data_IF_369107148358
#
_entry.id   IF_369107148358
#
_cell.length_a   1.000
_cell.length_b   1.000
_cell.length_c   1.000
_cell.angle_alpha   90.00
_cell.angle_beta   90.00
_cell.angle_gamma   90.00
#
_symmetry.space_group_name_H-M   'P 1'
#
loop_
_entity.id
_entity.type
_entity.pdbx_description
1 polymer ?
#
# COMPACT_ATOMS: atom_id res chain seq x y z
N UNK A 1 -8.85 3.26 -27.05
CA UNK A 1 -9.63 3.42 -26.31
C UNK A 1 -10.48 2.15 -25.64
N UNK A 2 -11.34 2.59 -24.32
CA UNK A 2 -12.05 1.47 -23.99
C UNK A 2 -13.68 1.86 -24.04
N UNK A 3 -14.32 1.62 -24.59
CA UNK A 3 -15.97 1.97 -24.51
C UNK A 3 -16.10 1.28 -23.13
N UNK A 4 -16.54 2.07 -22.21
CA UNK A 4 -17.05 1.90 -20.62
C UNK A 4 -18.50 1.52 -21.00
N UNK A 5 -19.12 1.42 -21.78
CA UNK A 5 -20.63 1.15 -22.23
C UNK A 5 -20.66 -0.48 -22.86
N UNK A 6 -19.98 -1.32 -22.82
CA UNK A 6 -19.44 -2.65 -23.53
C UNK A 6 -18.78 -3.46 -22.76
N UNK A 7 -18.38 -2.87 -21.23
CA UNK A 7 -18.24 -3.54 -19.90
C UNK A 7 -19.17 -4.21 -19.68
N UNK A 8 -18.91 -5.57 -18.86
CA UNK A 8 -19.95 -6.15 -18.11
C UNK A 8 -19.91 -5.21 -16.91
N UNK A 9 -21.47 -5.56 -16.05
CA UNK A 9 -21.50 -4.45 -14.85
C UNK A 9 -20.54 -4.76 -13.88
N UNK A 10 -19.97 -5.73 -13.51
CA UNK A 10 -19.29 -5.98 -12.58
C UNK A 10 -18.10 -5.45 -13.01
N UNK A 11 -17.19 -5.27 -13.93
CA UNK A 11 -16.29 -4.69 -15.01
C UNK A 11 -16.57 -3.07 -14.41
N UNK A 12 -17.45 -2.95 -14.95
CA UNK A 12 -18.02 -1.19 -14.55
C UNK A 12 -17.76 -0.73 -13.46
N UNK A 13 -18.60 -1.50 -12.33
CA UNK A 13 -18.31 -0.90 -10.75
C UNK A 13 -16.75 -1.64 -10.53
N UNK A 14 -16.26 -2.33 -10.78
CA UNK A 14 -14.77 -2.52 -10.28
C UNK A 14 -14.02 -1.31 -10.84
N UNK A 15 -14.24 -0.37 -11.94
CA UNK A 15 -13.26 0.68 -12.16
C UNK A 15 -13.90 1.65 -11.84
N UNK A 16 -14.90 2.06 -11.54
CA UNK A 16 -15.48 3.19 -10.53
C UNK A 16 -15.36 3.35 -9.59
N UNK A 17 -15.44 2.04 -8.81
CA UNK A 17 -15.34 2.51 -7.35
C UNK A 17 -13.41 2.19 -7.12
N UNK A 18 -12.84 1.74 -8.17
CA UNK A 18 -11.42 2.36 -7.74
C UNK A 18 -11.31 3.37 -7.92
N UNK A 19 -11.52 4.15 -9.09
CA UNK A 19 -11.60 5.36 -9.18
C UNK A 19 -11.58 6.72 -8.09
N UNK A 20 -13.26 6.27 -7.72
CA UNK A 20 -13.98 6.87 -6.09
C UNK A 20 -12.46 6.46 -4.82
N UNK A 21 -12.04 5.31 -5.06
CA UNK A 21 -11.62 5.16 -3.80
C UNK A 21 -9.88 5.67 -4.35
N UNK A 22 -9.83 5.73 -5.22
CA UNK A 22 -8.00 6.38 -5.88
C UNK A 22 -8.11 7.68 -5.71
N UNK A 23 -9.07 8.55 -5.57
CA UNK A 23 -9.34 9.96 -5.46
C UNK A 23 -9.89 10.48 -4.07
N UNK A 24 -10.41 9.31 -3.36
CA UNK A 24 -10.25 9.64 -1.71
C UNK A 24 -8.95 9.33 -1.19
N UNK A 25 -8.37 8.53 -1.34
CA UNK A 25 -6.91 7.88 -0.70
C UNK A 25 -6.20 9.56 -1.20
N UNK A 26 -6.16 9.83 -2.29
CA UNK A 26 -5.37 10.78 -2.98
C UNK A 26 -5.54 12.65 -2.32
N UNK A 27 -6.98 12.22 -2.15
CA UNK A 27 -7.78 13.62 -1.32
C UNK A 27 -6.97 13.79 -0.05
N UNK A 28 -6.71 12.61 1.11
CA UNK A 28 -5.76 12.54 2.53
C UNK A 28 -5.22 13.54 2.80
N UNK A 29 -4.83 14.36 3.54
CA UNK A 29 -4.41 15.41 3.98
C UNK A 29 -2.18 14.15 4.02
N UNK A 30 -2.34 13.37 4.76
CA UNK A 30 -1.53 12.67 4.79
C UNK A 30 -0.85 12.30 3.16
N UNK A 31 -1.36 12.17 2.27
CA UNK A 31 -1.20 12.33 0.93
C UNK A 31 -1.02 13.42 -0.05
N UNK A 32 -1.88 15.23 0.34
CA UNK A 32 -1.87 16.04 -0.13
C UNK A 32 -0.46 17.23 0.21
N UNK A 33 0.49 16.81 1.00
CA UNK A 33 1.49 17.35 1.96
C UNK A 33 2.62 16.68 1.30
N UNK A 34 2.44 15.27 0.80
CA UNK A 34 3.53 14.28 0.57
C UNK A 34 3.00 13.17 2.04
N UNK A 35 3.72 11.83 1.51
CA UNK A 35 3.62 10.71 2.65
C UNK A 35 4.59 11.78 3.72
N UNK A 36 3.98 11.44 4.84
CA UNK A 36 4.94 12.13 6.28
C UNK A 36 5.98 10.89 5.96
N UNK A 37 7.14 12.16 6.42
CA UNK A 37 8.94 11.84 6.72
C UNK A 37 8.63 10.76 7.56
N UNK A 38 8.74 10.04 7.30
CA UNK A 38 9.75 9.10 8.46
C UNK A 38 11.35 9.05 8.62
N UNK A 39 11.91 10.03 9.59
CA UNK A 39 13.05 10.40 9.97
C UNK A 39 13.48 9.20 11.18
N UNK A 40 14.30 8.23 11.13
CA UNK A 40 14.91 7.79 11.90
C UNK A 40 16.38 8.04 11.98
N UNK A 41 16.84 8.43 13.17
CA UNK A 41 18.22 9.16 13.61
C UNK A 41 18.94 7.92 14.91
N UNK A 42 19.92 7.28 14.69
CA UNK A 42 20.54 6.34 15.40
C UNK A 42 21.82 7.05 15.54
N UNK A 43 21.86 6.65 17.07
CA UNK A 43 23.19 7.69 17.60
C UNK A 43 23.71 6.54 18.45
N UNK A 44 25.13 6.41 18.01
CA UNK A 44 26.16 5.59 18.50
C UNK A 44 27.30 6.24 19.78
N UNK A 45 26.98 6.24 20.95
CA UNK A 45 28.08 6.64 21.71
C UNK A 45 29.28 5.25 22.11
N UNK A 46 30.38 5.47 22.11
CA UNK A 46 31.08 4.22 22.32
C UNK A 46 32.04 4.47 23.77
N UNK A 47 31.49 5.48 24.49
CA UNK A 47 31.96 5.78 25.95
C UNK A 47 31.48 7.04 26.46
N UNK A 48 30.25 6.27 27.48
CA UNK A 48 30.05 4.36 27.96
C UNK A 48 29.48 4.20 26.38
N UNK A 49 29.42 3.18 25.96
CA UNK A 49 28.56 2.30 24.96
C UNK A 49 27.28 2.73 25.19
N UNK A 50 26.58 3.34 24.46
CA UNK A 50 24.96 3.90 24.05
C UNK A 50 24.34 3.63 22.54
N UNK A 51 23.37 2.95 22.42
CA UNK A 51 22.77 2.83 21.08
C UNK A 51 21.25 4.02 21.26
N UNK A 52 21.01 5.03 20.69
CA UNK A 52 19.93 5.77 21.06
C UNK A 52 19.31 6.02 20.01
N UNK A 53 18.22 5.55 19.30
CA UNK A 53 17.25 5.18 17.95
C UNK A 53 15.95 6.97 18.78
N UNK A 54 15.64 7.83 17.52
CA UNK A 54 15.24 8.65 17.63
C UNK A 54 13.87 8.35 16.37
N UNK A 55 12.75 8.44 16.63
CA UNK A 55 12.49 8.11 15.20
C UNK A 55 10.66 9.14 15.49
N UNK A 56 10.88 10.26 14.10
CA UNK A 56 9.66 11.17 13.82
C UNK A 56 8.45 10.07 12.87
N UNK A 57 7.54 9.75 14.33
CA UNK A 57 6.45 8.82 13.14
C UNK A 57 5.29 10.03 12.97
N UNK A 58 4.73 9.44 11.80
CA UNK A 58 3.16 10.18 11.44
C UNK A 58 2.15 9.81 12.59
N UNK A 59 1.39 11.12 12.39
CA UNK A 59 0.06 11.16 13.08
C UNK A 59 -0.43 9.95 13.31
N UNK A 60 -1.18 8.66 14.52
CA UNK A 60 -1.50 7.49 14.82
C UNK A 60 -2.63 7.78 14.16
N UNK A 61 -3.89 8.35 13.79
CA UNK A 61 -5.24 8.69 13.43
C UNK A 61 -5.08 8.97 12.24
N UNK A 62 -4.08 9.58 11.52
CA UNK A 62 -3.64 9.95 10.50
C UNK A 62 -3.24 8.41 9.57
N UNK A 63 -2.17 7.68 10.32
CA UNK A 63 -1.73 6.43 9.68
C UNK A 63 -2.88 5.48 9.79
N UNK A 64 -3.86 5.48 9.92
CA UNK A 64 -4.90 4.34 10.39
C UNK A 64 -5.90 4.73 9.64
N UNK A 65 -6.33 5.81 9.35
CA UNK A 65 -6.93 6.46 8.78
C UNK A 65 -6.70 6.24 6.97
N UNK A 66 -5.08 6.64 6.27
CA UNK A 66 -4.43 5.81 5.28
C UNK A 66 -4.89 4.26 4.81
N UNK A 67 -4.44 3.72 6.27
CA UNK A 67 -3.97 2.06 6.26
C UNK A 67 -5.47 1.47 5.91
N UNK A 68 -6.88 2.21 6.12
CA UNK A 68 -8.27 1.81 5.97
C UNK A 68 -7.82 1.66 4.73
N UNK A 69 -8.05 3.13 3.75
CA UNK A 69 -8.18 3.29 2.09
C UNK A 69 -7.21 2.54 1.64
N UNK A 70 -6.02 2.36 2.08
CA UNK A 70 -5.08 2.01 1.42
C UNK A 70 -5.30 0.01 1.69
N UNK A 71 -5.69 -0.57 2.16
CA UNK A 71 -6.40 -1.89 2.79
C UNK A 71 -7.39 -2.84 1.16
N UNK A 72 -8.61 -1.39 0.93
CA UNK A 72 -9.12 -1.71 -0.23
C UNK A 72 -8.62 -2.16 -1.46
N UNK A 73 -7.39 -1.92 -1.71
CA UNK A 73 -6.41 -2.05 -2.84
C UNK A 73 -5.93 -3.18 -3.24
N UNK A 74 -5.37 -3.89 -1.66
CA UNK A 74 -4.63 -4.97 -1.46
C UNK A 74 -5.66 -6.27 -1.15
N UNK A 75 -6.69 -5.98 -0.85
CA UNK A 75 -7.77 -7.13 -0.28
C UNK A 75 -8.38 -7.71 -1.72
N UNK A 76 -8.35 -8.81 -1.91
CA UNK A 76 -9.33 -9.57 -3.00
C UNK A 76 -10.37 -9.77 -3.14
N UNK A 77 -10.99 -9.44 -2.06
CA UNK A 77 -12.45 -9.62 -1.65
C UNK A 77 -13.20 -8.47 -2.54
N UNK A 78 -12.27 -7.43 -2.48
CA UNK A 78 -12.75 -5.90 -2.56
C UNK A 78 -12.78 -5.70 -4.17
N UNK A 79 -13.99 -4.87 -4.38
CA UNK A 79 -14.44 -4.43 -6.25
C UNK A 79 -13.02 -3.81 -6.57
N UNK A 80 -12.04 -3.03 -5.74
CA UNK A 80 -11.20 -1.91 -6.07
C UNK A 80 -10.13 -2.84 -5.72
N UNK A 81 -9.71 -3.96 -5.69
CA UNK A 81 -8.35 -4.58 -5.78
C UNK A 81 -7.81 -4.75 -7.09
N UNK A 82 -6.81 -3.95 -6.50
CA UNK A 82 -5.16 -3.49 -7.65
C UNK A 82 -5.37 -4.63 -9.09
N UNK A 83 -5.17 -5.92 -8.73
CA UNK A 83 -5.09 -7.14 -9.84
C UNK A 83 -6.48 -7.03 -10.56
N UNK A 84 -7.83 -7.01 -9.84
CA UNK A 84 -9.22 -7.43 -10.37
C UNK A 84 -9.30 -6.03 -11.50
N UNK A 85 -8.60 -4.55 -11.07
CA UNK A 85 -8.70 -3.51 -12.09
C UNK A 85 -7.67 -3.59 -13.18
N UNK A 86 -5.98 -4.06 -13.19
CA UNK A 86 -5.43 -4.22 -13.55
C UNK A 86 -5.71 -5.18 -14.67
N UNK A 87 -6.41 -6.69 -14.65
CA UNK A 87 -6.28 -7.59 -15.17
C UNK A 87 -7.95 -7.28 -16.40
N UNK A 88 -8.81 -6.74 -15.94
CA UNK A 88 -9.45 -5.68 -16.61
C UNK A 88 -8.73 -4.72 -18.08
N UNK A 89 -7.85 -3.75 -17.56
CA UNK A 89 -7.90 -3.18 -18.45
C UNK A 89 -6.38 -3.88 -18.98
N UNK A 90 -5.63 -4.40 -18.96
CA UNK A 90 -4.55 -5.30 -19.90
C UNK A 90 -5.70 -6.27 -20.76
N UNK A 91 -6.68 -6.39 -20.14
CA UNK A 91 -7.65 -7.52 -21.31
C UNK A 91 -7.98 -6.65 -22.18
N UNK A 92 -8.71 -4.88 -21.85
CA UNK A 92 -9.54 -4.35 -22.55
C UNK A 92 -8.64 -3.39 -23.61
N UNK A 93 -7.39 -3.07 -23.09
CA UNK A 93 -6.39 -2.20 -24.14
C UNK A 93 -5.79 -2.87 -25.14
N UNK A 94 -6.00 -1.80 -26.09
CA UNK A 94 -5.49 -2.38 -27.86
C UNK A 94 -3.85 -2.39 -27.44
N UNK A 95 -3.84 -0.95 -26.90
CA UNK A 95 -1.98 -0.54 -27.58
C UNK A 95 -1.42 -1.40 -26.48
N UNK A 96 -0.15 -1.87 -27.16
CA UNK A 96 0.73 -2.79 -26.69
C UNK A 96 1.47 -1.74 -26.09
N UNK A 97 1.83 -0.07 -25.93
CA UNK A 97 2.67 0.53 -25.26
C UNK A 97 2.24 0.48 -23.91
N UNK A 98 0.59 0.69 -23.52
CA UNK A 98 -0.14 0.73 -22.53
C UNK A 98 -0.15 -0.54 -22.05
N UNK A 99 -0.17 -2.06 -22.41
CA UNK A 99 -0.20 -2.91 -21.77
C UNK A 99 1.03 -3.07 -21.73
N UNK A 100 2.57 -2.71 -22.01
CA UNK A 100 3.89 -3.10 -21.53
C UNK A 100 4.10 -2.43 -19.95
N UNK A 101 3.54 -1.37 -20.27
CA UNK A 101 3.38 -0.18 -18.84
C UNK A 101 2.71 -1.01 -18.01
N UNK A 102 1.28 -1.51 -18.16
CA UNK A 102 0.65 -1.87 -17.11
C UNK A 102 1.28 -3.17 -16.23
N UNK A 103 2.31 -3.90 -17.32
CA UNK A 103 3.30 -5.13 -17.08
C UNK A 103 4.17 -4.70 -16.14
N UNK A 104 4.60 -3.74 -16.05
CA UNK A 104 6.04 -2.92 -15.52
C UNK A 104 5.21 -2.34 -14.03
N UNK A 105 3.70 -1.77 -13.89
CA UNK A 105 3.31 -1.52 -12.83
C UNK A 105 2.74 -2.70 -12.03
N UNK A 106 1.91 -3.56 -12.79
CA UNK A 106 1.72 -4.50 -11.54
C UNK A 106 3.18 -5.46 -11.17
N UNK A 107 4.32 -5.74 -11.85
CA UNK A 107 5.40 -5.89 -11.30
C UNK A 107 6.18 -4.99 -9.92
N UNK A 108 6.01 -3.79 -10.04
CA UNK A 108 6.35 -2.90 -9.22
C UNK A 108 5.74 -3.21 -8.12
N UNK A 109 3.53 -3.04 -8.29
CA UNK A 109 2.82 -3.48 -6.77
C UNK A 109 3.24 -4.97 -6.10
N UNK A 110 3.68 -6.05 -6.97
CA UNK A 110 3.74 -7.33 -7.04
C UNK A 110 5.07 -7.31 -6.10
N UNK A 111 5.80 -5.77 -6.17
CA UNK A 111 7.57 -6.64 -5.83
C UNK A 111 7.16 -5.79 -4.30
N UNK A 112 6.29 -4.46 -4.45
CA UNK A 112 6.28 -3.57 -2.87
C UNK A 112 5.80 -4.50 -1.97
N UNK A 113 4.86 -5.44 -1.76
CA UNK A 113 4.53 -5.98 -1.39
C UNK A 113 5.26 -7.39 -0.70
N UNK A 114 6.03 -7.90 -1.51
CA UNK A 114 6.92 -8.78 -1.35
C UNK A 114 8.03 -8.30 -1.00
N UNK A 115 8.77 -7.12 -0.65
CA UNK A 115 9.95 -7.17 -0.48
C UNK A 115 10.26 -5.44 -0.28
N UNK A 116 10.49 -5.45 1.00
CA UNK A 116 10.90 -4.08 1.77
C UNK A 116 12.24 -3.68 1.18
N UNK A 117 12.48 -2.04 1.58
CA UNK A 117 13.75 -1.71 1.74
C UNK A 117 15.32 -2.67 2.47
N UNK A 118 14.28 -3.37 4.15
CA UNK A 118 14.39 -4.24 4.82
C UNK A 118 14.18 -5.24 4.81
N UNK A 119 14.72 -6.21 5.11
CA UNK A 119 14.09 -7.78 5.24
C UNK A 119 14.20 -7.84 6.86
N UNK A 120 12.67 -8.30 7.36
CA UNK A 120 12.99 -8.94 8.64
C UNK A 120 12.63 -10.36 8.82
N UNK A 121 13.37 -11.02 9.68
CA UNK A 121 14.04 -12.24 10.13
C UNK A 121 13.56 -12.77 11.07
N UNK A 122 12.83 -13.13 11.62
CA UNK A 122 12.65 -14.07 13.26
C UNK A 122 12.45 -15.46 13.10
N UNK A 123 13.66 -16.11 13.26
CA UNK A 123 14.13 -17.31 13.84
C UNK A 123 14.05 -17.95 12.22
N UNK A 124 13.26 -18.83 11.70
CA UNK A 124 12.80 -18.89 10.13
C UNK A 124 11.96 -17.93 9.79
N UNK A 125 11.21 -17.50 10.36
CA UNK A 125 9.61 -16.51 9.75
C UNK A 125 10.13 -15.34 9.38
N UNK A 126 9.82 -15.72 7.76
CA UNK A 126 10.38 -13.63 6.97
C UNK A 126 8.63 -12.73 7.18
N UNK A 127 9.26 -11.86 7.75
CA UNK A 127 8.20 -10.74 7.40
C UNK A 127 8.22 -10.15 6.21
N UNK A 128 7.24 -10.17 5.23
CA UNK A 128 6.95 -9.52 3.90
C UNK A 128 6.66 -7.66 4.46
N UNK A 129 6.07 -6.94 3.47
CA UNK A 129 5.70 -5.84 3.78
C UNK A 129 4.22 -5.95 3.60
N UNK A 130 3.49 -6.93 2.99
CA UNK A 130 1.78 -7.80 2.78
C UNK A 130 1.88 -8.22 4.58
N UNK A 131 2.71 -8.31 4.92
CA UNK A 131 2.45 -9.03 6.00
C UNK A 131 2.06 -8.67 7.26
N UNK A 132 3.02 -7.23 6.94
CA UNK A 132 3.66 -6.52 7.77
C UNK A 132 2.48 -5.34 8.37
N UNK A 133 1.61 -5.23 6.86
CA UNK A 133 0.45 -4.51 6.82
C UNK A 133 -0.54 -5.33 7.28
N UNK A 134 -1.03 -6.57 7.33
CA UNK A 134 -1.83 -7.54 7.69
C UNK A 134 -1.59 -7.34 9.27
N UNK A 135 -0.62 -7.35 10.02
CA UNK A 135 0.15 -7.33 10.79
C UNK A 135 -1.37 -6.04 11.76
N UNK A 136 -0.60 -4.42 11.17
CA UNK A 136 -0.96 -3.53 11.45
C UNK A 136 -2.95 -3.82 11.41
N UNK A 137 -3.32 -4.00 9.91
CA UNK A 137 -4.62 -4.24 9.85
C UNK A 137 -5.53 -4.77 10.85
N UNK A 138 -4.91 -6.18 10.75
CA UNK A 138 -5.60 -7.23 12.16
C UNK A 138 -5.46 -7.25 13.44
N UNK A 139 -4.19 -6.71 13.60
CA UNK A 139 -4.08 -7.21 15.11
C UNK A 139 -3.98 -5.62 15.89
N UNK A 140 -3.77 -4.63 15.03
CA UNK A 140 -4.27 -3.35 15.92
C UNK A 140 -5.02 -2.48 15.73
N UNK A 141 -5.62 -2.15 14.47
CA UNK A 141 -6.62 -1.40 14.22
C UNK A 141 -8.01 -1.92 13.70
N UNK A 142 -8.18 -3.04 13.26
CA UNK A 142 -9.35 -3.41 12.85
C UNK A 142 -10.09 -4.32 13.70
N UNK A 143 -9.38 -5.86 13.05
CA UNK A 143 -10.08 -7.09 13.47
C UNK A 143 -9.43 -7.55 15.08
N UNK A 144 -9.57 -7.01 15.76
CA UNK A 144 -8.50 -7.48 17.15
C UNK A 144 -8.35 -9.09 17.37
N UNK A 145 -7.50 -9.14 16.08
CA UNK A 145 -6.96 -10.28 15.84
C UNK A 145 -6.05 -10.65 17.03
N UNK A 146 -6.23 -11.27 18.24
CA UNK A 146 -5.61 -11.16 19.43
C UNK A 146 -3.83 -11.73 19.13
N UNK A 147 -3.77 -13.48 18.48
CA UNK A 147 -2.61 -13.97 17.71
C UNK A 147 -2.05 -12.85 17.01
N UNK A 148 -2.31 -12.28 15.93
CA UNK A 148 -1.93 -10.78 14.75
C UNK A 148 -0.85 -9.40 16.01
N UNK A 149 -1.60 -9.22 17.15
CA UNK A 149 -1.23 -8.48 17.93
C UNK A 149 -0.28 -8.44 18.83
N UNK A 150 -0.32 -9.73 19.19
CA UNK A 150 0.41 -10.55 20.44
C UNK A 150 1.74 -10.60 19.31
N UNK A 151 1.95 -11.37 17.82
CA UNK A 151 3.21 -11.00 16.88
C UNK A 151 3.67 -9.60 17.07
N UNK A 152 2.77 -9.24 16.37
CA UNK A 152 2.72 -7.50 16.01
C UNK A 152 3.82 -6.63 17.52
N UNK A 153 3.14 -6.46 18.41
CA UNK A 153 3.90 -6.49 20.09
C UNK A 153 5.25 -7.13 20.05
N UNK A 154 5.03 -8.31 19.82
CA UNK A 154 6.66 -8.75 20.12
C UNK A 154 7.65 -8.55 18.79
N UNK A 155 7.11 -8.51 17.92
CA UNK A 155 8.04 -8.22 16.82
C UNK A 155 8.70 -6.92 16.60
N UNK A 156 7.52 -5.60 17.20
CA UNK A 156 8.07 -4.79 17.92
C UNK A 156 9.11 -4.61 19.08
N UNK A 157 9.06 -5.48 20.21
CA UNK A 157 9.81 -5.72 21.39
C UNK A 157 10.91 -6.05 20.43
N UNK A 158 11.22 -6.93 19.66
CA UNK A 158 12.67 -7.35 18.95
C UNK A 158 13.57 -6.32 18.40
N UNK A 159 12.83 -5.37 17.75
CA UNK A 159 13.17 -4.36 16.99
C UNK A 159 13.40 -3.05 17.92
N UNK A 160 13.38 -2.63 19.01
CA UNK A 160 13.21 -1.70 20.20
C UNK A 160 12.18 -0.53 19.54
N UNK A 161 11.16 -0.95 19.09
CA UNK A 161 10.01 0.04 18.47
C UNK A 161 9.02 -0.83 17.62
N UNK A 162 8.14 0.75 17.03
CA UNK A 162 7.91 0.25 16.17
C UNK A 162 8.20 1.21 14.88
N UNK A 163 8.83 2.17 14.89
CA UNK A 163 9.60 2.69 13.77
C UNK A 163 10.09 2.10 12.55
N UNK A 164 11.01 0.97 12.86
CA UNK A 164 11.02 0.03 12.12
C UNK A 164 10.01 -0.61 10.54
N UNK A 165 9.01 -0.93 11.18
CA UNK A 165 8.08 -1.26 10.76
C UNK A 165 7.19 -0.42 10.55
N UNK A 166 7.02 0.76 11.04
CA UNK A 166 6.36 2.14 10.33
C UNK A 166 7.16 2.97 9.02
N UNK A 167 8.37 2.48 9.24
CA UNK A 167 9.67 2.79 8.32
C UNK A 167 9.21 1.93 6.72
N UNK A 168 9.02 0.80 7.34
CA UNK A 168 8.93 -0.44 6.17
C UNK A 168 7.83 -0.40 5.51
N UNK A 169 6.39 -0.04 5.89
CA UNK A 169 5.45 0.10 5.84
C UNK A 169 5.13 1.48 4.72
N UNK A 170 6.03 2.62 5.21
CA UNK A 170 5.89 4.58 4.48
C UNK A 170 6.81 3.42 2.96
N UNK A 171 8.06 2.99 2.82
CA UNK A 171 8.39 2.85 1.85
C UNK A 171 7.63 1.86 0.71
N UNK A 172 6.84 0.96 1.35
CA UNK A 172 6.04 0.01 0.66
C UNK A 172 4.71 0.98 0.34
N UNK A 173 4.00 1.62 1.05
CA UNK A 173 2.59 2.77 0.53
C UNK A 173 3.19 3.00 -0.53
N UNK A 174 4.73 3.86 -0.38
CA UNK A 174 4.62 4.96 -1.23
C UNK A 174 4.97 4.14 -2.90
N UNK A 175 5.17 2.70 -3.20
CA UNK A 175 5.60 2.17 -4.11
C UNK A 175 3.61 1.92 -4.44
N UNK A 176 3.24 1.26 -3.30
CA UNK A 176 1.34 1.03 -3.72
C UNK A 176 0.67 2.37 -4.44
N UNK A 177 0.90 3.20 -3.78
CA UNK A 177 0.36 4.44 -4.45
C UNK A 177 0.52 5.41 -5.85
N UNK A 178 1.86 4.67 -5.96
CA UNK A 178 2.30 5.16 -7.45
C UNK A 178 1.58 4.09 -8.37
N UNK A 179 1.54 3.20 -7.88
CA UNK A 179 0.89 2.18 -9.15
C UNK A 179 -0.62 2.29 -8.89
N UNK A 180 -1.23 2.48 -7.97
CA UNK A 180 -2.65 2.95 -7.84
C UNK A 180 -2.77 4.47 -9.09
N UNK A 181 -2.28 5.29 -8.40
CA UNK A 181 -1.88 6.38 -9.13
C UNK A 181 -1.74 6.34 -10.81
N UNK A 182 -0.92 5.54 -11.43
CA UNK A 182 -0.89 5.37 -12.39
C UNK A 182 -1.93 4.34 -13.37
N UNK A 183 -2.64 3.08 -12.74
CA UNK A 183 -3.75 3.03 -12.88
C UNK A 183 -5.25 3.85 -12.94
N UNK A 184 -5.24 4.78 -12.11
CA UNK A 184 -6.40 5.57 -11.79
C UNK A 184 -6.14 6.61 -13.24
N UNK A 185 -4.63 7.09 -13.53
CA UNK A 185 -4.44 7.96 -15.02
C UNK A 185 -5.00 6.91 -15.93
N UNK A 186 -4.79 5.78 -16.21
CA UNK A 186 -4.88 4.98 -17.06
C UNK A 186 -6.08 4.94 -17.32
N UNK A 187 -7.40 4.49 -16.55
CA UNK A 187 -8.63 3.88 -16.35
C UNK A 187 -9.18 5.90 -17.14
N UNK A 188 -8.83 6.94 -16.50
CA UNK A 188 -9.23 8.55 -16.79
C UNK A 188 -8.99 8.87 -18.07
N UNK A 189 -8.15 8.35 -18.51
CA UNK A 189 -7.42 8.74 -20.25
C UNK A 189 -8.14 7.70 -20.95
N UNK A 190 -8.11 6.68 -20.75
CA UNK A 190 -8.39 5.25 -21.83
C UNK A 190 -10.29 4.91 -21.87
N UNK A 191 -10.82 5.39 -20.49
CA UNK A 191 -11.97 4.80 -20.23
C UNK A 191 -13.26 5.52 -20.71
N UNK A 192 -13.67 6.10 -21.81
CA UNK A 192 -14.60 6.79 -22.49
C UNK A 192 -16.14 6.73 -21.44
N UNK A 193 -16.31 7.57 -20.97
CA UNK A 193 -18.00 7.56 -20.43
C UNK A 193 -17.89 7.20 -19.17
N UNK A 194 -16.95 7.56 -18.10
CA UNK A 194 -17.30 7.25 -17.16
C UNK A 194 -17.49 8.06 -15.96
N UNK A 195 -17.91 8.86 -16.61
CA UNK A 195 -18.55 9.86 -15.83
C UNK A 195 -17.70 10.55 -14.75
N UNK A 196 -16.70 10.86 -15.24
CA UNK A 196 -15.68 12.06 -14.38
C UNK A 196 -15.90 13.68 -14.52
#
# INVERSE_FOLDING_TARGET
MIDFNNLASCEKRSLTTFCDRAKALMSRRMLKNGLPKIELKETISLNPPTFECEATLPDEEEFRSFLIDLRTFISEKEPNYFYKVYNILHRKLNDKALKDKLVLVRKEFSQALKQGPISIINGTKKYTPKYIINLYLNGRYFHDDEEKRIELEELEHSLGGEAELKFIFHECARKLIKCIYILHQLIRENVNNLGF
#
